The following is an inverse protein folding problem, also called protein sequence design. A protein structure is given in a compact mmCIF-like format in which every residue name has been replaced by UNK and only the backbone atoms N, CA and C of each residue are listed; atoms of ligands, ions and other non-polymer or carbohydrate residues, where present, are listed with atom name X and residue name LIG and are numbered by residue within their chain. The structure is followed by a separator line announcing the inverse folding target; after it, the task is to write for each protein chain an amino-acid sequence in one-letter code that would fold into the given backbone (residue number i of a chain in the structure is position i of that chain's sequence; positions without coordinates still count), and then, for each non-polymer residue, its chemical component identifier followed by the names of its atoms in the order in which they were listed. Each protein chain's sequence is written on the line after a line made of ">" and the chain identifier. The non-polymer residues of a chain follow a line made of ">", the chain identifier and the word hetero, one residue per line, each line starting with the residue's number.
data_IF_370991317619
#
_entry.id   IF_370991317619
#
_cell.length_a   1.000
_cell.length_b   1.000
_cell.length_c   1.000
_cell.angle_alpha   90.00
_cell.angle_beta   90.00
_cell.angle_gamma   90.00
#
_symmetry.space_group_name_H-M   'P 1'
#
loop_
_entity.id
_entity.type
_entity.pdbx_description
1 polymer ?
#
# COMPACT_ATOMS: atom_id res chain seq x y z
N UNK A 1 -16.53 -3.62 19.05
CA UNK A 1 -16.14 -2.24 18.66
C UNK A 1 -14.90 -2.35 18.09
N UNK A 2 -15.25 -1.94 16.69
CA UNK A 2 -14.32 -1.81 15.53
C UNK A 2 -13.08 -0.45 15.71
N UNK A 3 -12.21 -0.85 16.69
CA UNK A 3 -11.25 0.44 16.29
C UNK A 3 -10.66 1.08 15.17
N UNK A 4 -11.25 1.60 14.61
CA UNK A 4 -10.99 2.73 13.40
C UNK A 4 -9.31 2.56 13.94
N UNK A 5 -8.12 1.58 13.46
CA UNK A 5 -7.31 1.67 13.49
C UNK A 5 -6.33 1.97 12.10
N UNK A 6 -6.47 3.84 11.80
CA UNK A 6 -5.74 4.12 10.66
C UNK A 6 -4.22 3.41 10.91
N UNK A 7 -3.92 2.90 9.39
CA UNK A 7 -2.82 2.44 9.27
C UNK A 7 -1.63 3.77 9.31
N UNK A 8 -0.33 3.60 9.67
CA UNK A 8 1.01 3.94 9.12
C UNK A 8 1.73 3.73 8.68
N UNK A 9 2.85 4.10 8.49
CA UNK A 9 3.83 4.06 7.44
C UNK A 9 4.91 3.24 8.45
N UNK A 10 5.76 2.05 8.04
CA UNK A 10 6.13 1.29 8.61
C UNK A 10 4.94 -0.10 9.08
N UNK A 11 4.02 -0.28 9.00
CA UNK A 11 2.50 -1.34 9.51
C UNK A 11 2.82 -2.36 8.19
N UNK A 12 2.68 -3.67 9.20
CA UNK A 12 2.44 -4.76 8.44
C UNK A 12 1.10 -4.99 7.85
N UNK A 13 0.24 -5.20 5.96
CA UNK A 13 -0.83 -5.32 5.77
C UNK A 13 -0.94 -6.42 5.02
N UNK A 14 -1.98 -6.76 4.32
CA UNK A 14 -2.75 -7.59 3.46
C UNK A 14 -3.47 -6.76 2.77
N UNK A 15 -2.97 -6.58 1.09
CA UNK A 15 -3.81 -5.55 0.49
C UNK A 15 -4.44 -6.59 -0.35
N UNK A 16 -5.94 -6.52 -0.55
CA UNK A 16 -6.98 -7.80 -0.89
C UNK A 16 -7.02 -8.60 -0.26
N UNK A 17 -6.37 -8.62 1.06
CA UNK A 17 -6.11 -10.04 1.99
C UNK A 17 -5.23 -10.96 1.76
N UNK A 18 -4.69 -10.87 0.72
CA UNK A 18 -4.32 -11.73 0.17
C UNK A 18 -2.17 -11.68 0.06
N UNK A 19 -2.29 -10.43 -0.09
CA UNK A 19 -0.37 -9.39 -1.02
C UNK A 19 0.23 -8.71 0.43
N UNK A 20 1.01 -9.40 0.75
CA UNK A 20 1.85 -9.09 2.02
C UNK A 20 2.84 -8.04 2.15
N UNK A 21 2.67 -6.84 2.78
CA UNK A 21 3.71 -6.31 2.59
C UNK A 21 3.58 -5.31 3.78
N UNK A 22 4.59 -3.77 3.69
CA UNK A 22 4.79 -2.87 4.47
C UNK A 22 4.21 -1.91 4.18
N UNK A 23 3.39 -0.81 4.66
CA UNK A 23 3.06 0.47 4.61
C UNK A 23 4.54 1.20 4.26
N UNK A 24 4.36 1.95 2.95
CA UNK A 24 5.63 2.61 2.60
C UNK A 24 5.32 4.28 2.22
N UNK A 25 3.85 4.58 2.25
CA UNK A 25 3.40 5.75 1.90
C UNK A 25 2.19 5.63 2.38
N UNK A 26 1.48 6.96 2.82
CA UNK A 26 -0.01 7.64 3.42
C UNK A 26 0.47 8.71 2.63
N UNK A 27 -1.28 8.87 2.03
CA UNK A 27 -1.49 10.57 2.09
C UNK A 27 -1.96 10.95 0.13
N UNK A 28 -2.00 11.96 -0.21
CA UNK A 28 -2.90 12.37 -1.64
C UNK A 28 -1.66 12.16 -2.80
N UNK A 29 -2.09 12.12 -3.69
CA UNK A 29 -1.47 11.37 -4.96
C UNK A 29 -1.47 12.64 -6.13
N UNK A 30 -0.86 12.53 -7.11
CA UNK A 30 -1.23 13.28 -8.35
C UNK A 30 -1.80 12.35 -9.60
N UNK A 31 -2.16 10.88 -8.90
CA UNK A 31 -2.83 9.84 -10.15
C UNK A 31 -4.21 9.83 -9.70
N UNK A 32 -4.70 10.12 -8.45
CA UNK A 32 -5.98 9.71 -8.14
C UNK A 32 -6.61 10.88 -6.69
N UNK A 33 -7.73 11.27 -6.66
CA UNK A 33 -7.94 12.26 -5.59
C UNK A 33 -8.18 11.23 -4.09
N UNK A 34 -7.82 11.93 -3.15
CA UNK A 34 -8.30 11.28 -2.03
C UNK A 34 -6.98 10.48 -1.11
N UNK A 35 -6.77 10.32 -0.07
CA UNK A 35 -5.91 9.34 0.54
C UNK A 35 -5.52 7.94 0.01
N UNK A 36 -3.85 7.41 -0.15
CA UNK A 36 -4.12 6.63 -0.89
C UNK A 36 -2.50 5.76 0.21
N UNK A 37 -3.01 4.41 -0.05
CA UNK A 37 -2.07 3.83 0.59
C UNK A 37 -0.86 3.18 0.20
N UNK A 38 0.57 3.78 -0.41
CA UNK A 38 1.39 2.85 -0.92
C UNK A 38 2.28 1.55 0.37
N UNK A 39 2.21 0.22 -0.55
CA UNK A 39 2.63 -0.85 -0.05
C UNK A 39 3.85 -1.36 -0.72
N UNK A 40 4.51 -1.41 0.04
CA UNK A 40 5.56 -2.58 -0.52
C UNK A 40 5.79 -3.84 -0.57
N UNK A 41 5.60 -4.62 -1.63
CA UNK A 41 4.99 -6.21 -1.74
C UNK A 41 6.42 -6.68 -0.82
N UNK A 42 6.09 -8.08 0.15
CA UNK A 42 7.06 -9.05 -0.07
C UNK A 42 7.25 -9.59 -1.19
N UNK A 43 6.48 -9.79 -1.73
CA UNK A 43 6.72 -10.51 -3.59
C UNK A 43 6.68 -9.64 -5.02
N UNK A 44 7.50 -9.91 -6.19
CA UNK A 44 6.94 -9.24 -7.06
C UNK A 44 5.87 -9.25 -7.67
N UNK A 45 4.60 -8.86 -7.04
CA UNK A 45 3.22 -8.90 -7.33
C UNK A 45 2.67 -7.57 -7.27
N UNK A 46 3.32 -6.91 -7.25
CA UNK A 46 2.93 -5.01 -7.35
C UNK A 46 2.46 -4.61 -8.99
N UNK A 47 2.46 -3.33 -8.92
CA UNK A 47 2.01 -2.42 -10.38
C UNK A 47 3.17 -1.37 -10.75
N UNK A 48 4.30 -1.21 -9.55
CA UNK A 48 4.97 0.14 -9.59
C UNK A 48 6.22 -0.22 -8.84
N UNK A 49 7.30 0.53 -8.72
CA UNK A 49 8.53 0.51 -8.08
C UNK A 49 7.96 1.72 -7.01
N UNK A 50 6.80 2.11 -7.23
CA UNK A 50 7.05 3.44 -5.94
C UNK A 50 6.91 4.63 -6.60
N UNK A 51 6.59 4.80 -8.19
CA UNK A 51 6.09 5.79 -8.31
C UNK A 51 4.93 5.59 -9.54
N UNK A 52 3.86 6.57 -9.90
CA UNK A 52 3.40 6.52 -10.59
C UNK A 52 2.94 7.52 -11.79
N UNK A 53 3.13 7.52 -12.93
CA UNK A 53 3.25 8.67 -13.64
C UNK A 53 4.42 9.55 -13.85
N UNK A 54 5.23 8.83 -13.35
CA UNK A 54 6.75 9.84 -13.22
C UNK A 54 6.65 10.68 -12.12
N UNK A 55 5.98 10.22 -10.60
CA UNK A 55 5.96 10.95 -9.55
C UNK A 55 6.60 10.07 -8.64
N UNK A 56 7.28 9.82 -8.04
CA UNK A 56 8.13 9.20 -6.99
C UNK A 56 7.35 9.25 -5.28
N UNK A 57 6.78 8.25 -4.81
CA UNK A 57 6.05 8.77 -3.37
C UNK A 57 7.20 7.71 -2.12
N UNK A 58 7.29 6.65 -2.75
CA UNK A 58 8.01 5.98 -2.13
C UNK A 58 9.26 4.84 -3.12
N UNK A 59 10.48 4.53 -2.70
CA UNK A 59 11.10 3.86 -3.26
C UNK A 59 11.24 2.18 -2.85
N UNK A 60 10.69 0.85 -3.85
CA UNK A 60 10.97 -0.43 -3.96
C UNK A 60 11.82 -0.61 -5.00
N UNK A 61 11.48 -2.59 -5.36
CA UNK A 61 11.61 -2.73 -6.21
C UNK A 61 11.02 -2.97 -7.69
N UNK A 62 11.30 -3.05 -8.94
CA UNK A 62 10.29 -3.26 -9.84
C UNK A 62 9.35 -4.29 -9.53
N UNK A 63 8.01 -4.05 -10.06
CA UNK A 63 7.06 -4.77 -9.12
C UNK A 63 6.52 -5.35 -7.89
N UNK A 64 7.15 -4.56 -6.93
CA UNK A 64 7.17 -4.44 -5.56
C UNK A 64 6.19 -2.91 -4.58
N UNK A 65 6.06 -2.19 -5.48
CA UNK A 65 4.96 -1.14 -5.61
C UNK A 65 3.28 -1.36 -5.37
N UNK A 66 2.38 -1.51 -4.45
CA UNK A 66 0.90 -1.02 -5.41
C UNK A 66 0.41 0.01 -3.69
N UNK A 67 -0.29 0.55 -4.95
CA UNK A 67 -1.17 1.39 -4.45
C UNK A 67 -2.60 1.30 -3.87
N UNK A 68 -3.03 0.95 -2.80
CA UNK A 68 -4.61 0.81 -2.53
C UNK A 68 -5.39 1.47 -1.12
N UNK A 69 -6.52 1.49 -1.49
CA UNK A 69 -7.47 2.47 -0.51
C UNK A 69 -7.40 1.84 0.77
N UNK A 70 -7.22 2.09 1.88
CA UNK A 70 -7.28 1.50 3.16
C UNK A 70 -8.59 0.67 3.61
N UNK A 71 -9.59 0.93 2.89
CA UNK A 71 -10.70 0.11 2.94
C UNK A 71 -10.18 -1.18 2.15
N UNK A 72 -9.00 -1.75 1.73
CA UNK A 72 -8.41 -2.85 1.42
C UNK A 72 -7.30 -3.47 1.58
N UNK A 73 -7.09 -2.61 2.70
CA UNK A 73 -6.36 -3.32 3.52
C UNK A 73 -6.47 -3.88 5.02
N UNK A 74 -6.08 -5.17 5.00
CA UNK A 74 -6.36 -5.49 6.96
C UNK A 74 -4.92 -6.20 7.20
N UNK A 75 -5.15 -6.06 8.81
CA UNK A 75 -3.65 -6.44 9.73
C UNK A 75 -3.50 -8.20 9.25
N UNK A 76 -4.32 -8.80 8.90
CA UNK A 76 -3.86 -10.19 8.91
C UNK A 76 -4.19 -10.81 7.38
N UNK A 77 -4.06 -11.97 6.76
CA UNK A 77 -4.66 -12.52 5.82
C UNK A 77 -6.27 -12.90 5.86
N UNK A 78 -7.03 -12.70 5.06
CA UNK A 78 -8.81 -12.94 5.14
C UNK A 78 -8.88 -14.13 4.60
N UNK A 79 -7.97 -14.98 3.74
CA UNK A 79 -8.33 -16.11 3.13
C UNK A 79 -9.65 -16.28 2.16
#
# INVERSE_FOLDING_TARGET
>A
SQSSSSFKVGDRVWVNGAKSGIVAFIGDTKFAPGEWVGVHLDLPDGKNDGSVGGVRYFTCEPLRGVFSKAAKLTTQPTG
#
